data_IF_116389168028
#
_entry.id   IF_116389168028
#
_cell.length_a   1.000
_cell.length_b   1.000
_cell.length_c   1.000
_cell.angle_alpha   90.00
_cell.angle_beta   90.00
_cell.angle_gamma   90.00
#
_symmetry.space_group_name_H-M   'P 1'
#
loop_
_entity.id
_entity.type
_entity.pdbx_description
1 polymer ?
#
# COMPACT_ATOMS: atom_id res chain seq x y z
N UNK A 1 -6.05 -17.39 12.10
CA UNK A 1 -4.99 -16.13 11.60
C UNK A 1 -3.69 -15.85 11.64
N UNK A 2 -3.22 -15.79 10.93
CA UNK A 2 -1.87 -15.34 11.50
C UNK A 2 -1.00 -14.34 10.28
N UNK A 3 -0.49 -13.35 11.09
CA UNK A 3 -0.02 -12.01 10.18
C UNK A 3 1.56 -12.57 10.11
N UNK A 4 2.12 -12.48 8.78
CA UNK A 4 3.75 -12.31 8.41
C UNK A 4 3.79 -11.75 7.40
N UNK A 5 5.44 -11.81 7.51
CA UNK A 5 5.91 -10.83 6.46
C UNK A 5 5.81 -11.41 5.19
N UNK A 6 5.20 -10.85 4.10
CA UNK A 6 5.83 -11.85 2.70
C UNK A 6 6.38 -12.33 2.51
N UNK A 7 7.07 -13.71 1.58
CA UNK A 7 7.84 -13.79 1.21
C UNK A 7 8.05 -13.75 -0.76
N UNK A 8 9.17 -14.56 -1.48
CA UNK A 8 9.04 -14.39 -2.81
C UNK A 8 7.45 -15.17 -3.88
N UNK A 9 7.77 -16.46 -2.65
CA UNK A 9 6.64 -17.34 -3.10
C UNK A 9 5.12 -16.85 -2.59
N UNK A 10 5.22 -15.80 -2.37
CA UNK A 10 3.75 -15.06 -1.85
C UNK A 10 3.18 -14.21 -3.03
N UNK A 11 4.14 -13.62 -4.07
CA UNK A 11 4.02 -13.12 -5.28
C UNK A 11 2.61 -13.26 -6.11
N UNK A 12 2.27 -14.40 -6.41
CA UNK A 12 1.09 -14.59 -7.27
C UNK A 12 -0.26 -14.61 -6.37
N UNK A 13 -0.28 -14.66 -5.17
CA UNK A 13 -1.24 -14.43 -3.82
C UNK A 13 -1.37 -12.86 -3.74
N UNK A 14 -0.22 -11.89 -3.70
CA UNK A 14 -0.01 -11.02 -3.71
C UNK A 14 -0.61 -9.91 -5.11
N UNK A 15 -0.20 -10.42 -6.32
CA UNK A 15 -0.88 -9.99 -7.59
C UNK A 15 -2.37 -10.46 -7.56
N UNK A 16 -3.04 -11.53 -7.06
CA UNK A 16 -4.28 -11.85 -6.84
C UNK A 16 -5.32 -10.51 -6.22
N UNK A 17 -4.78 -10.31 -4.92
CA UNK A 17 -5.34 -9.64 -4.28
C UNK A 17 -5.13 -7.83 -4.44
N UNK A 18 -4.21 -7.78 -5.10
CA UNK A 18 -3.92 -6.46 -5.97
C UNK A 18 -4.98 -6.10 -7.14
N UNK A 19 -5.54 -7.17 -7.71
CA UNK A 19 -6.38 -7.45 -8.83
C UNK A 19 -7.78 -7.21 -8.39
N UNK A 20 -8.24 -8.41 -7.09
CA UNK A 20 -9.21 -8.05 -6.49
C UNK A 20 -9.61 -6.73 -5.47
N UNK A 21 -8.55 -6.19 -5.15
CA UNK A 21 -8.33 -4.34 -4.75
C UNK A 21 -8.89 -3.58 -5.65
N UNK A 22 -7.91 -3.80 -7.17
CA UNK A 22 -8.69 -2.50 -8.35
C UNK A 22 -9.77 -3.06 -8.56
N UNK A 23 -10.86 -4.05 -8.55
CA UNK A 23 -12.09 -4.23 -9.05
C UNK A 23 -12.83 -4.02 -7.64
N UNK A 24 -12.34 -4.12 -6.36
CA UNK A 24 -13.46 -2.81 -5.10
C UNK A 24 -13.31 -1.86 -5.61
N UNK A 25 -11.87 -0.87 -6.15
CA UNK A 25 -11.84 0.21 -6.70
C UNK A 25 -12.44 0.81 -7.55
N UNK A 26 -13.54 0.17 -8.00
CA UNK A 26 -13.72 0.29 -9.88
C UNK A 26 -12.85 0.59 -10.71
N UNK A 27 -11.44 0.61 -10.76
CA UNK A 27 -10.39 0.34 -11.30
C UNK A 27 -9.83 -0.90 -12.14
N UNK A 28 -10.68 -2.02 -12.23
CA UNK A 28 -10.33 -3.59 -12.67
C UNK A 28 -9.05 -3.35 -13.79
N UNK A 29 -9.17 -2.44 -14.88
CA UNK A 29 -7.89 -2.30 -16.32
C UNK A 29 -6.64 -1.59 -15.63
N UNK A 30 -6.74 -0.74 -14.27
CA UNK A 30 -5.67 -0.11 -13.70
C UNK A 30 -4.62 -0.79 -13.73
N UNK A 31 -4.32 -2.07 -13.07
CA UNK A 31 -2.91 -3.02 -12.82
C UNK A 31 -2.31 -3.38 -13.87
N UNK A 32 -0.88 -2.67 -14.69
CA UNK A 32 -0.56 -2.59 -15.25
C UNK A 32 0.76 -3.97 -15.20
N UNK A 33 1.06 -4.36 -13.76
CA UNK A 33 2.59 -4.67 -13.33
C UNK A 33 1.78 -6.51 -13.57
N UNK A 34 3.08 -7.25 -13.10
CA UNK A 34 3.02 -8.75 -13.45
C UNK A 34 3.78 -9.10 -12.10
N UNK A 35 3.61 -10.55 -12.14
CA UNK A 35 4.47 -11.30 -11.02
C UNK A 35 5.91 -11.13 -11.58
N UNK A 36 6.71 -11.06 -12.55
CA UNK A 36 8.02 -10.59 -12.87
C UNK A 36 8.69 -8.94 -12.35
N UNK A 37 7.48 -7.68 -12.11
CA UNK A 37 7.93 -6.90 -11.46
C UNK A 37 7.90 -6.83 -9.99
N UNK A 38 6.40 -7.54 -9.72
CA UNK A 38 6.60 -7.72 -8.24
C UNK A 38 7.99 -8.45 -7.22
N UNK A 39 8.10 -9.26 -8.03
CA UNK A 39 9.59 -10.06 -7.82
C UNK A 39 10.38 -9.31 -7.04
N UNK A 40 10.66 -8.87 -9.01
CA UNK A 40 12.09 -7.43 -8.83
C UNK A 40 12.03 -6.24 -7.50
N UNK A 41 10.78 -6.27 -7.89
CA UNK A 41 11.00 -4.79 -6.92
C UNK A 41 10.36 -5.06 -5.23
N UNK A 42 9.89 -6.04 -5.21
CA UNK A 42 9.39 -6.36 -3.60
C UNK A 42 10.14 -7.07 -2.94
N UNK A 43 11.32 -8.24 -3.87
CA UNK A 43 12.37 -9.21 -3.36
C UNK A 43 13.33 -9.60 -4.25
N UNK A 44 13.73 -8.34 -5.06
CA UNK A 44 14.96 -8.19 -5.27
C UNK A 44 16.21 -7.77 -4.26
N UNK A 45 17.45 -7.38 -4.50
CA UNK A 45 18.39 -6.76 -4.07
C UNK A 45 18.17 -5.54 -3.34
N UNK A 46 17.04 -4.40 -3.68
CA UNK A 46 16.90 -3.36 -3.42
C UNK A 46 15.65 -3.55 -3.57
N UNK A 47 14.91 -3.81 -2.14
CA UNK A 47 13.22 -4.00 -2.18
C UNK A 47 13.03 -2.61 -2.50
N UNK A 48 12.02 -1.91 -3.27
CA UNK A 48 11.17 -0.71 -3.10
C UNK A 48 10.04 -0.91 -1.75
N UNK A 49 9.35 -2.00 -1.77
CA UNK A 49 8.29 -1.68 -0.89
C UNK A 49 8.45 -3.36 0.07
N UNK A 50 7.54 -3.40 0.89
CA UNK A 50 7.32 -4.33 2.06
C UNK A 50 5.84 -4.74 2.31
N UNK A 51 5.68 -6.39 2.20
CA UNK A 51 4.08 -6.88 2.00
C UNK A 51 4.11 -7.48 3.31
N UNK A 52 2.77 -7.42 4.41
CA UNK A 52 2.09 -8.20 5.03
C UNK A 52 1.18 -9.07 4.14
N UNK A 53 1.25 -10.24 4.50
CA UNK A 53 -0.04 -11.31 4.34
C UNK A 53 -0.50 -11.84 5.52
N UNK A 54 -2.45 -11.64 5.39
CA UNK A 54 -3.05 -12.12 6.72
C UNK A 54 -3.08 -13.67 5.68
N UNK A 55 -2.42 -14.69 6.50
CA UNK A 55 -3.25 -16.17 6.18
C UNK A 55 -3.95 -16.16 6.84
N UNK A 56 -4.88 -16.84 6.44
CA UNK A 56 -6.28 -17.71 7.49
C UNK A 56 -6.43 -19.09 6.77
N UNK A 57 -5.96 -19.90 7.20
CA UNK A 57 -6.00 -21.32 7.12
C UNK A 57 -5.69 -21.90 5.72
N UNK A 58 -4.55 -21.21 5.75
CA UNK A 58 -3.71 -21.60 4.28
C UNK A 58 -4.19 -20.63 2.90
N UNK A 59 -5.02 -19.50 3.45
CA UNK A 59 -5.03 -19.07 2.39
C UNK A 59 -4.96 -17.52 2.15
N UNK A 60 -4.50 -16.89 1.72
CA UNK A 60 -3.72 -14.76 1.76
C UNK A 60 -5.11 -14.46 1.78
N UNK A 61 -5.50 -14.56 3.19
CA UNK A 61 -7.22 -13.64 3.36
C UNK A 61 -6.87 -12.12 3.23
N UNK A 62 -5.93 -11.20 3.36
CA UNK A 62 -5.72 -10.11 3.13
C UNK A 62 -4.34 -10.00 2.81
N UNK A 63 -4.07 -8.07 2.91
CA UNK A 63 -2.65 -8.23 2.83
C UNK A 63 -2.34 -6.54 2.67
N UNK A 64 -1.33 -6.27 3.35
CA UNK A 64 -0.96 -4.45 3.34
C UNK A 64 0.55 -4.31 2.73
N UNK A 65 0.51 -3.60 1.72
CA UNK A 65 2.11 -3.34 0.98
C UNK A 65 2.51 -1.68 1.33
N UNK A 66 3.29 -1.84 2.12
CA UNK A 66 3.67 -0.42 2.63
C UNK A 66 5.12 -0.23 2.04
N UNK A 67 5.92 1.11 2.41
CA UNK A 67 7.17 1.09 1.68
C UNK A 67 7.72 2.36 2.73
N UNK A 68 8.84 2.51 2.74
CA UNK A 68 9.36 3.80 3.78
C UNK A 68 9.06 5.44 2.45
N UNK A 69 8.92 6.24 2.97
CA UNK A 69 9.19 7.69 2.99
C UNK A 69 9.70 8.23 3.81
N UNK A 70 10.28 10.05 3.33
CA UNK A 70 10.36 10.64 4.43
C UNK A 70 9.65 12.23 4.29
N UNK A 71 9.28 12.31 5.76
CA UNK A 71 9.11 13.51 5.45
C UNK A 71 9.41 14.83 6.16
N UNK A 72 10.21 15.93 5.63
CA UNK A 72 10.56 17.06 5.62
C UNK A 72 10.37 17.53 7.34
N UNK A 73 9.29 17.07 7.88
CA UNK A 73 8.48 17.36 9.00
C UNK A 73 8.29 17.21 10.01
N UNK A 74 8.80 15.28 9.63
CA UNK A 74 8.91 14.64 10.33
C UNK A 74 9.85 13.31 10.81
N UNK A 75 10.25 13.64 9.65
CA UNK A 75 11.74 12.64 9.24
C UNK A 75 11.10 11.42 8.62
N UNK A 76 12.38 10.27 8.82
CA UNK A 76 11.42 8.63 8.83
C UNK A 76 10.00 8.56 8.75
N UNK A 77 9.32 7.96 7.72
CA UNK A 77 7.48 7.69 7.74
C UNK A 77 8.09 6.44 6.63
N UNK A 78 5.93 5.82 6.77
CA UNK A 78 5.69 4.75 5.84
C UNK A 78 4.57 5.44 5.65
N UNK A 79 4.76 5.03 3.56
CA UNK A 79 3.33 4.90 3.36
C UNK A 79 2.78 3.66 3.48
N UNK A 80 1.61 3.47 3.54
CA UNK A 80 0.61 2.46 3.49
C UNK A 80 -0.31 2.43 1.89
N UNK A 81 0.87 1.47 1.31
CA UNK A 81 -0.08 1.74 -0.14
C UNK A 81 -1.71 1.36 -0.66
N UNK A 82 -1.17 0.21 -0.17
CA UNK A 82 -2.56 -0.69 0.07
C UNK A 82 -2.76 -1.30 1.17
N UNK A 83 -4.35 -1.20 1.71
CA UNK A 83 -4.68 -2.61 2.89
C UNK A 83 -6.25 -2.66 2.20
N UNK A 84 -5.73 -4.25 2.21
CA UNK A 84 -7.12 -5.36 1.50
C UNK A 84 -7.59 -6.46 2.55
N UNK A 85 -9.14 -6.94 2.61
CA UNK A 85 -9.77 -7.89 2.70
C UNK A 85 -10.15 -8.75 2.00
N UNK A 86 -9.61 -9.64 1.48
CA UNK A 86 -10.67 -10.39 0.65
C UNK A 86 -12.59 -10.06 1.79
N UNK A 87 -13.22 -10.07 0.36
CA UNK A 87 -14.75 -9.79 0.79
C UNK A 87 -15.03 -10.94 2.08
N UNK A 88 -14.82 -12.58 1.70
CA UNK A 88 -15.36 -13.45 2.56
C UNK A 88 -14.64 -13.79 3.71
N UNK A 89 -13.60 -12.92 3.92
CA UNK A 89 -12.98 -12.90 5.05
C UNK A 89 -12.95 -11.29 5.77
N UNK A 90 -13.75 -10.55 5.65
CA UNK A 90 -13.99 -9.31 6.11
C UNK A 90 -14.76 -9.58 7.60
N UNK A 91 -14.39 -8.15 8.79
CA UNK A 91 -15.51 -8.42 10.06
C UNK A 91 -14.90 -9.46 10.88
N UNK A 92 -14.00 -9.81 10.39
CA UNK A 92 -13.26 -10.88 11.49
C UNK A 92 -11.77 -10.66 12.32
N UNK A 93 -11.44 -9.04 11.87
CA UNK A 93 -10.77 -8.60 12.77
C UNK A 93 -9.32 -8.20 11.64
N UNK A 94 -9.35 -8.80 10.81
CA UNK A 94 -7.83 -9.43 9.68
C UNK A 94 -7.21 -7.42 9.23
N UNK A 95 -8.06 -6.48 8.75
CA UNK A 95 -7.85 -5.48 8.37
C UNK A 95 -7.17 -4.68 9.63
N UNK A 96 -7.77 -4.81 10.49
CA UNK A 96 -7.31 -3.98 12.10
C UNK A 96 -5.85 -4.85 12.37
N UNK A 97 -5.60 -6.08 12.40
CA UNK A 97 -4.56 -6.45 12.80
C UNK A 97 -3.51 -6.23 11.42
N UNK A 98 -3.41 -6.57 10.10
CA UNK A 98 -2.62 -5.83 9.47
C UNK A 98 -2.27 -4.13 9.84
N UNK A 99 -3.09 -3.39 10.26
CA UNK A 99 -2.95 -2.06 9.91
C UNK A 99 -2.19 -1.90 11.52
N UNK A 100 -2.88 -2.44 12.40
CA UNK A 100 -1.89 -2.71 13.52
C UNK A 100 -0.51 -3.33 13.57
N UNK A 101 -0.22 -3.76 12.54
CA UNK A 101 1.09 -4.67 12.71
C UNK A 101 1.84 -3.46 12.09
N UNK A 102 1.70 -2.90 10.63
CA UNK A 102 2.00 -1.77 9.76
C UNK A 102 2.57 -0.80 11.03
N UNK A 103 1.80 0.00 11.81
CA UNK A 103 2.22 0.47 12.65
C UNK A 103 3.12 0.51 14.44
N UNK A 104 3.19 -0.95 13.76
CA UNK A 104 3.81 -1.26 14.69
C UNK A 104 5.57 -1.25 14.11
N UNK A 105 5.66 -2.09 12.87
CA UNK A 105 6.71 -1.39 12.62
C UNK A 105 7.38 0.25 12.44
N UNK A 106 6.18 0.59 11.81
CA UNK A 106 6.73 2.02 12.04
C UNK A 106 7.10 2.96 13.45
N UNK A 107 6.96 2.42 14.40
CA UNK A 107 6.97 2.46 15.70
C UNK A 107 8.58 2.02 16.08
N UNK A 108 8.60 0.55 15.56
CA UNK A 108 10.00 -0.14 16.09
C UNK A 108 11.01 0.39 14.77
N UNK A 109 10.90 1.55 13.54
CA UNK A 109 12.16 1.69 13.26
C UNK A 109 11.86 3.48 13.30
N UNK A 110 11.64 3.66 14.56
CA UNK A 110 11.61 5.42 15.07
C UNK A 110 10.73 6.05 13.63
N UNK A 111 9.30 6.06 13.17
CA UNK A 111 8.61 6.45 12.59
C UNK A 111 8.35 7.78 12.90
N UNK A 112 8.30 9.10 12.36
CA UNK A 112 7.15 10.12 12.89
C UNK A 112 5.61 10.47 12.32
N UNK A 113 5.75 9.38 11.44
CA UNK A 113 4.39 8.99 10.93
C UNK A 113 4.11 7.85 9.90
N UNK A 114 3.05 7.45 10.00
CA UNK A 114 2.11 6.60 9.24
C UNK A 114 1.07 6.89 8.29
N UNK A 115 1.24 7.27 7.03
CA UNK A 115 -0.05 7.97 6.62
C UNK A 115 -0.33 6.90 5.23
N UNK A 116 -1.28 7.20 4.50
CA UNK A 116 -1.87 6.52 3.28
C UNK A 116 -2.67 7.22 2.71
N UNK A 117 -3.67 6.67 1.63
CA UNK A 117 -4.35 7.51 0.96
C UNK A 117 -5.56 6.89 1.06
N UNK A 118 -6.67 7.57 0.74
CA UNK A 118 -8.11 6.15 0.82
C UNK A 118 -9.22 7.53 -0.28
N UNK A 119 -9.89 6.16 -0.75
CA UNK A 119 -11.00 6.80 -2.14
C UNK A 119 -12.16 8.08 -1.43
N UNK A 120 -12.49 8.86 -1.67
CA UNK A 120 -13.64 10.11 -1.35
C UNK A 120 -15.29 8.65 -1.11
N UNK A 121 -15.46 8.52 -1.75
CA UNK A 121 -16.63 7.33 -1.65
C UNK A 121 -16.44 6.47 -0.74
N UNK A 122 -15.24 5.74 -0.12
CA UNK A 122 -14.92 4.94 0.61
C UNK A 122 -15.39 4.96 1.97
N UNK A 123 -16.48 5.44 2.16
CA UNK A 123 -17.30 5.93 3.45
C UNK A 123 -17.11 4.67 4.83
N UNK A 124 -16.92 2.96 4.66
CA UNK A 124 -16.32 2.17 5.36
C UNK A 124 -15.31 2.40 5.82
N UNK A 125 -14.26 2.61 4.75
CA UNK A 125 -12.80 2.76 5.01
C UNK A 125 -12.40 4.06 5.75
N UNK A 126 -13.39 5.24 5.48
CA UNK A 126 -12.61 5.99 6.65
C UNK A 126 -12.86 6.29 7.75
N UNK A 127 -14.67 5.65 8.01
CA UNK A 127 -14.68 5.42 9.22
C UNK A 127 -14.07 4.29 10.70
N UNK A 128 -13.36 3.31 9.42
CA UNK A 128 -12.38 2.35 9.86
C UNK A 128 -11.34 2.92 10.38
N UNK A 129 -10.28 3.95 9.99
CA UNK A 129 -9.68 4.18 9.76
C UNK A 129 -9.68 5.46 10.71
N UNK A 130 -11.00 5.92 10.90
CA UNK A 130 -11.00 7.27 11.67
C UNK A 130 -10.83 6.76 13.12
N UNK A 131 -11.89 5.83 13.05
CA UNK A 131 -12.12 4.55 14.59
C UNK A 131 -10.69 4.02 15.32
N UNK A 132 -9.44 4.59 14.20
CA UNK A 132 -8.40 4.03 14.49
C UNK A 132 -7.31 5.55 15.41
N UNK A 133 -7.64 6.16 15.25
CA UNK A 133 -7.36 7.55 15.29
C UNK A 133 -6.46 8.53 14.40
N UNK A 134 -6.84 7.80 13.04
CA UNK A 134 -6.53 8.56 11.63
C UNK A 134 -7.21 9.64 11.54
N UNK A 135 -6.21 11.20 11.08
CA UNK A 135 -7.15 12.36 10.78
C UNK A 135 -7.20 12.55 9.49
N UNK A 136 -7.72 12.78 8.65
CA UNK A 136 -8.15 13.30 7.03
C UNK A 136 -7.74 14.27 7.04
N UNK A 137 -6.90 14.79 6.17
CA UNK A 137 -6.16 16.09 5.68
C UNK A 137 -6.98 16.54 4.46
N UNK A 138 -8.28 16.78 4.56
CA UNK A 138 -9.11 17.36 3.71
C UNK A 138 -8.70 18.31 2.63
N UNK A 139 -7.49 19.51 3.04
CA UNK A 139 -7.06 20.47 2.60
C UNK A 139 -5.85 20.08 1.38
N UNK A 140 -5.17 18.63 1.55
CA UNK A 140 -4.65 18.32 0.45
C UNK A 140 -5.02 17.69 -0.86
N UNK A 141 -4.31 17.74 -2.01
CA UNK A 141 -4.98 16.83 -3.25
C UNK A 141 -3.68 16.26 -3.57
N UNK A 142 -3.63 15.29 -3.99
CA UNK A 142 -2.63 14.35 -4.86
C UNK A 142 -2.75 14.92 -5.87
N UNK A 143 -1.51 14.99 -6.63
CA UNK A 143 -1.19 15.37 -7.71
C UNK A 143 -0.22 14.10 -8.76
N UNK A 144 -0.42 13.86 -9.97
CA UNK A 144 -0.25 13.01 -10.48
C UNK A 144 0.30 13.19 -12.23
N UNK A 145 1.54 12.96 -12.45
CA UNK A 145 2.27 12.57 -14.21
C UNK A 145 2.36 11.70 -14.33
N UNK A 146 2.07 11.26 -15.32
CA UNK A 146 1.94 9.78 -16.02
C UNK A 146 2.80 9.88 -17.56
N UNK A 147 2.79 8.39 -18.26
CA UNK A 147 3.19 8.60 -19.97
C UNK A 147 3.39 9.58 -20.55
N UNK A 148 3.09 9.97 -21.55
CA UNK A 148 3.20 10.89 -22.12
C UNK A 148 3.90 12.39 -21.77
N UNK A 149 3.07 12.85 -20.69
CA UNK A 149 3.21 14.23 -20.20
C UNK A 149 4.28 13.65 -18.95
N UNK A 150 4.81 12.70 -18.49
CA UNK A 150 5.51 12.52 -17.44
C UNK A 150 7.45 12.79 -18.64
N UNK A 151 7.28 11.89 -19.55
CA UNK A 151 8.34 12.16 -20.63
C UNK A 151 8.55 13.84 -21.27
N UNK A 152 6.99 14.09 -21.17
CA UNK A 152 7.37 15.63 -21.57
C UNK A 152 8.40 16.02 -20.98
N UNK A 153 8.12 16.23 -19.17
CA UNK A 153 8.20 16.97 -17.85
C UNK A 153 10.04 16.73 -18.01
N UNK A 154 10.35 15.57 -18.28
CA UNK A 154 11.51 14.92 -18.28
C UNK A 154 12.54 15.68 -19.37
N UNK A 155 11.80 15.75 -20.43
CA UNK A 155 12.20 16.93 -21.30
C UNK A 155 12.79 17.66 -21.67
N UNK A 156 11.93 18.56 -20.70
CA UNK A 156 12.27 20.22 -20.31
C UNK A 156 13.10 20.06 -19.96
N UNK A 157 14.06 19.52 -18.94
CA UNK A 157 14.79 19.58 -17.74
C UNK A 157 16.51 19.25 -19.07
N UNK A 158 16.75 20.71 -19.76
CA UNK A 158 17.79 19.76 -20.75
C UNK A 158 18.98 20.42 -19.62
N UNK A 159 20.03 19.22 -19.67
CA UNK A 159 21.14 19.94 -18.52
C UNK A 159 21.76 21.30 -18.68
N UNK A 160 21.95 22.52 -18.41
CA UNK A 160 22.33 23.64 -18.50
C UNK A 160 23.40 23.63 -18.71
N UNK A 161 24.15 23.95 -19.46
CA UNK A 161 25.65 24.16 -19.90
C UNK A 161 26.35 25.12 -19.23
#
# INVERSE_FOLDING_TARGET
MHIRLATESDVPAILSLIHALAVYEREPDAVQLGEAELRRDGFGTQPLFECLIADDEGEAAGFALYFPIYSTWRGPSIHLADLFVQPSHRSRGIGKALLERVAAIAMERGCGRLQWDVLDWNTPAIDFYRSRGAVMLESWRIMRVTGAALARLAKSSSPGT
#
